data_IF_741610744187
#
_entry.id   IF_741610744187
#
_cell.length_a   1.000
_cell.length_b   1.000
_cell.length_c   1.000
_cell.angle_alpha   90.00
_cell.angle_beta   90.00
_cell.angle_gamma   90.00
#
_symmetry.space_group_name_H-M   'P 1'
#
loop_
_entity.id
_entity.type
_entity.pdbx_description
1 polymer ?
#
# COMPACT_ATOMS: atom_id res chain seq x y z
N UNK A 1 8.93 -33.43 -54.90
CA UNK A 1 8.32 -33.58 -53.86
C UNK A 1 9.19 -32.49 -53.27
N UNK A 2 9.01 -31.39 -53.32
CA UNK A 2 10.06 -30.10 -52.99
C UNK A 2 9.36 -28.66 -52.67
N UNK A 3 8.37 -28.72 -53.14
CA UNK A 3 7.32 -27.40 -52.87
C UNK A 3 5.77 -27.20 -51.44
N UNK A 4 6.24 -28.42 -50.97
CA UNK A 4 5.13 -28.54 -49.75
C UNK A 4 5.79 -28.35 -48.27
N UNK A 5 7.36 -27.59 -47.78
CA UNK A 5 7.72 -26.96 -47.09
C UNK A 5 7.76 -25.48 -46.50
N UNK A 6 7.18 -24.83 -47.55
CA UNK A 6 7.45 -23.03 -47.43
C UNK A 6 5.87 -22.74 -46.81
N UNK A 7 5.09 -23.48 -46.92
CA UNK A 7 3.77 -23.37 -46.50
C UNK A 7 3.32 -23.28 -44.95
N UNK A 8 4.12 -23.53 -44.13
CA UNK A 8 4.22 -24.17 -42.72
C UNK A 8 5.25 -23.02 -42.04
N UNK A 9 6.13 -22.34 -42.60
CA UNK A 9 7.12 -21.75 -41.84
C UNK A 9 6.04 -20.17 -41.83
N UNK A 10 5.01 -19.93 -42.39
CA UNK A 10 4.45 -18.40 -42.56
C UNK A 10 3.98 -18.11 -41.38
N UNK A 11 3.45 -18.90 -41.43
CA UNK A 11 1.90 -19.03 -39.89
C UNK A 11 2.32 -18.90 -38.51
N UNK A 12 3.51 -18.77 -37.92
CA UNK A 12 4.26 -19.12 -36.85
C UNK A 12 4.82 -17.35 -36.37
N UNK A 13 4.69 -16.02 -36.97
CA UNK A 13 5.02 -15.34 -36.90
C UNK A 13 3.75 -14.32 -36.77
N UNK A 14 2.53 -14.62 -36.37
CA UNK A 14 1.66 -13.66 -35.88
C UNK A 14 1.27 -13.49 -34.53
N UNK A 15 1.97 -13.46 -33.86
CA UNK A 15 1.99 -13.58 -32.61
C UNK A 15 2.02 -12.06 -32.68
N UNK A 16 0.85 -11.30 -33.13
CA UNK A 16 0.91 -9.99 -32.90
C UNK A 16 1.06 -9.55 -31.34
N UNK A 17 2.12 -8.60 -31.06
CA UNK A 17 2.03 -8.40 -29.84
C UNK A 17 0.64 -7.48 -29.91
N UNK A 18 -0.31 -7.31 -28.95
CA UNK A 18 -1.13 -6.53 -29.22
C UNK A 18 -0.88 -5.44 -28.08
N UNK A 19 -0.41 -4.72 -28.66
CA UNK A 19 -0.42 -3.35 -28.38
C UNK A 19 -1.27 -2.46 -28.08
N UNK A 20 -1.83 -2.91 -27.33
CA UNK A 20 -3.53 -2.19 -27.04
C UNK A 20 -3.27 -0.62 -27.14
N UNK A 21 -3.20 -0.10 -28.50
CA UNK A 21 -2.66 1.44 -28.35
C UNK A 21 -4.37 1.70 -27.80
N UNK A 22 -4.11 2.93 -26.70
CA UNK A 22 -5.23 3.35 -25.77
C UNK A 22 -6.27 3.56 -26.68
N UNK A 23 -7.81 3.38 -26.84
CA UNK A 23 -8.83 4.11 -27.54
C UNK A 23 -9.07 5.49 -27.04
N UNK A 24 -9.13 6.10 -28.28
CA UNK A 24 -10.11 7.84 -27.85
C UNK A 24 -11.00 7.76 -26.33
N UNK A 25 -11.84 6.97 -26.75
CA UNK A 25 -12.99 5.87 -25.64
C UNK A 25 -12.37 6.41 -24.35
N UNK A 26 -11.33 5.51 -24.19
CA UNK A 26 -10.42 5.03 -23.10
C UNK A 26 -9.58 6.35 -22.40
N UNK A 27 -9.18 7.09 -23.26
CA UNK A 27 -8.55 8.56 -22.89
C UNK A 27 -9.42 9.54 -22.74
N UNK A 28 -10.40 9.69 -23.31
CA UNK A 28 -11.66 10.65 -22.28
C UNK A 28 -12.34 10.07 -21.58
N UNK A 29 -12.57 8.66 -20.75
CA UNK A 29 -13.35 8.04 -19.79
C UNK A 29 -12.07 8.79 -18.64
N UNK A 30 -10.49 8.22 -19.08
CA UNK A 30 -9.72 8.29 -18.06
C UNK A 30 -9.75 9.75 -17.55
N UNK A 31 -9.25 10.83 -18.38
CA UNK A 31 -9.59 12.69 -18.00
C UNK A 31 -10.90 12.81 -17.65
N UNK A 32 -12.18 12.46 -17.56
CA UNK A 32 -13.56 12.46 -16.74
C UNK A 32 -13.36 12.30 -15.22
N UNK A 33 -12.98 10.60 -15.05
CA UNK A 33 -12.92 10.08 -13.80
C UNK A 33 -11.94 11.02 -13.03
N UNK A 34 -10.31 11.37 -13.66
CA UNK A 34 -9.33 11.91 -13.32
C UNK A 34 -9.62 13.57 -12.94
N UNK A 35 -10.90 14.03 -13.58
CA UNK A 35 -10.70 15.36 -12.95
C UNK A 35 -12.07 15.61 -11.98
N UNK A 36 -13.02 14.56 -11.99
CA UNK A 36 -14.12 14.29 -11.08
C UNK A 36 -12.80 13.99 -9.26
N UNK A 37 -12.23 13.35 -9.49
CA UNK A 37 -11.49 12.37 -8.78
C UNK A 37 -10.77 13.95 -7.94
N UNK A 38 -9.98 14.66 -8.77
CA UNK A 38 -8.90 15.99 -8.38
C UNK A 38 -10.11 16.90 -8.12
N UNK A 39 -11.67 17.20 -8.55
CA UNK A 39 -12.57 18.36 -7.87
C UNK A 39 -13.42 17.45 -6.78
N UNK A 40 -12.74 16.15 -6.33
CA UNK A 40 -13.30 15.91 -4.70
C UNK A 40 -14.61 15.04 -4.91
N UNK A 41 -15.04 15.37 -6.60
CA UNK A 41 -16.64 14.97 -6.84
C UNK A 41 -16.32 13.28 -7.47
N UNK A 42 -16.56 12.65 -6.44
CA UNK A 42 -15.95 10.76 -6.15
C UNK A 42 -17.75 10.21 -6.75
N UNK A 43 -18.62 10.62 -6.25
CA UNK A 43 -19.52 9.72 -7.03
C UNK A 43 -19.81 10.07 -8.18
N UNK A 44 -19.43 11.01 -8.88
CA UNK A 44 -19.52 11.25 -10.49
C UNK A 44 -18.49 10.55 -11.13
N UNK A 45 -17.52 10.33 -10.29
CA UNK A 45 -15.94 9.88 -10.65
C UNK A 45 -16.32 7.83 -11.02
N UNK A 46 -17.03 7.61 -9.97
CA UNK A 46 -17.23 5.98 -9.51
C UNK A 46 -17.68 5.33 -11.06
N UNK A 47 -18.95 6.04 -11.57
CA UNK A 47 -18.75 4.88 -12.99
C UNK A 47 -17.56 4.80 -13.83
N UNK A 48 -17.53 5.97 -14.34
CA UNK A 48 -16.53 5.65 -15.33
C UNK A 48 -15.20 5.31 -14.87
N UNK A 49 -14.72 5.46 -13.40
CA UNK A 49 -13.44 5.00 -13.20
C UNK A 49 -13.88 3.18 -12.96
N UNK A 50 -14.98 2.64 -12.63
CA UNK A 50 -15.17 1.60 -13.23
C UNK A 50 -15.70 0.38 -14.11
N UNK A 51 -15.98 1.60 -15.23
CA UNK A 51 -16.16 0.90 -16.88
C UNK A 51 -14.27 0.31 -17.14
N UNK A 52 -13.54 1.64 -16.87
CA UNK A 52 -12.17 1.43 -17.00
C UNK A 52 -11.51 0.50 -16.17
N UNK A 53 -11.30 0.35 -15.22
CA UNK A 53 -10.92 -0.75 -14.38
C UNK A 53 -11.26 -1.99 -14.85
N UNK A 54 -12.60 -2.16 -15.35
CA UNK A 54 -13.34 -3.64 -15.82
C UNK A 54 -12.37 -3.67 -17.80
N UNK A 55 -12.73 -3.21 -18.01
CA UNK A 55 -12.27 -3.05 -19.55
C UNK A 55 -10.70 -3.02 -19.93
N UNK A 56 -10.06 -1.51 -18.95
CA UNK A 56 -8.86 -1.87 -19.86
C UNK A 56 -7.99 -1.54 -18.05
N UNK A 57 -7.36 -2.26 -17.21
CA UNK A 57 -7.03 -2.11 -15.87
C UNK A 57 -5.46 -2.23 -16.25
N UNK A 58 -4.97 -2.27 -17.51
CA UNK A 58 -3.83 -1.90 -17.58
C UNK A 58 -2.62 -0.84 -18.29
N UNK A 59 -4.27 0.29 -19.01
CA UNK A 59 -4.36 1.56 -19.25
C UNK A 59 -3.38 2.42 -18.63
N UNK A 60 -3.75 2.78 -17.00
CA UNK A 60 -2.76 3.76 -16.39
C UNK A 60 -3.07 3.18 -15.00
N UNK A 61 -1.92 3.21 -14.25
CA UNK A 61 -2.30 3.54 -12.72
C UNK A 61 -3.03 4.29 -12.08
N UNK A 62 -3.84 5.30 -12.86
CA UNK A 62 -4.01 6.46 -12.06
C UNK A 62 -5.82 5.26 -11.72
N UNK A 63 -6.00 4.37 -12.34
CA UNK A 63 -7.12 3.42 -11.78
C UNK A 63 -7.25 2.62 -10.66
N UNK A 64 -6.12 2.96 -10.35
CA UNK A 64 -5.80 2.34 -8.84
C UNK A 64 -5.42 3.39 -7.80
N UNK A 65 -4.61 4.15 -7.94
CA UNK A 65 -4.61 5.56 -7.32
C UNK A 65 -5.94 6.38 -7.24
N UNK A 66 -6.36 6.67 -8.08
CA UNK A 66 -7.68 7.40 -8.14
C UNK A 66 -8.69 6.24 -7.68
N UNK A 67 -8.83 5.80 -7.80
CA UNK A 67 -9.50 4.16 -7.39
C UNK A 67 -9.97 4.41 -5.65
N UNK A 68 -8.51 4.27 -5.05
CA UNK A 68 -8.48 4.32 -4.04
C UNK A 68 -8.94 5.61 -3.15
N UNK A 69 -8.98 6.52 -3.65
CA UNK A 69 -9.39 7.81 -3.34
C UNK A 69 -11.31 7.52 -3.12
N UNK A 70 -11.81 7.37 -4.80
CA UNK A 70 -13.11 6.92 -4.54
C UNK A 70 -13.43 6.26 -3.94
N UNK A 71 -12.85 4.88 -3.50
CA UNK A 71 -13.16 3.92 -2.62
C UNK A 71 -13.25 4.54 -1.31
N UNK A 72 -12.21 5.01 -0.66
CA UNK A 72 -11.75 5.86 0.56
C UNK A 72 -13.05 6.30 1.58
N UNK A 73 -13.53 7.60 0.25
CA UNK A 73 -14.56 8.53 0.23
C UNK A 73 -15.74 7.81 0.81
N UNK A 74 -16.00 6.92 -0.65
CA UNK A 74 -17.59 5.78 -0.04
C UNK A 74 -17.29 4.75 0.92
N UNK A 75 -16.56 4.48 1.28
CA UNK A 75 -16.01 3.61 2.81
C UNK A 75 -16.42 4.54 4.13
N UNK A 76 -16.42 5.97 3.93
CA UNK A 76 -15.94 6.84 4.98
C UNK A 76 -17.82 7.35 5.17
N UNK A 77 -18.21 7.45 3.73
CA UNK A 77 -19.62 7.61 3.40
C UNK A 77 -20.99 6.68 3.54
N UNK A 78 -20.43 4.93 3.91
CA UNK A 78 -20.74 4.23 4.19
C UNK A 78 -21.48 3.39 5.55
N UNK A 79 -22.37 2.21 5.77
CA UNK A 79 -22.35 1.77 7.26
C UNK A 79 -22.81 -0.09 7.01
N UNK A 80 -22.60 -0.62 8.00
CA UNK A 80 -23.14 -1.96 7.72
C UNK A 80 -22.37 -2.65 6.92
N UNK A 81 -23.40 -3.31 5.60
CA UNK A 81 -22.97 -4.52 4.94
C UNK A 81 -22.80 -3.61 3.51
N UNK A 82 -22.86 -2.28 3.40
CA UNK A 82 -22.39 -1.67 2.67
C UNK A 82 -20.99 -1.17 2.47
N UNK A 83 -20.67 -0.45 3.65
CA UNK A 83 -19.54 -0.66 4.05
C UNK A 83 -18.32 -1.56 4.48
N UNK A 84 -18.53 -2.96 4.01
CA UNK A 84 -17.84 -3.95 4.21
C UNK A 84 -17.65 -4.34 2.78
N UNK A 85 -18.86 -4.04 2.01
CA UNK A 85 -19.00 -4.33 0.50
C UNK A 85 -17.49 -3.51 -0.20
N UNK A 86 -17.44 -2.29 0.06
CA UNK A 86 -16.08 -1.33 -0.21
C UNK A 86 -15.17 -1.40 0.15
N UNK A 87 -15.03 -1.87 1.67
CA UNK A 87 -13.86 -2.26 1.99
C UNK A 87 -13.22 -3.75 1.32
N UNK A 88 -14.07 -4.86 1.05
CA UNK A 88 -13.38 -5.90 0.06
C UNK A 88 -13.37 -5.45 -1.54
N UNK A 89 -13.60 -4.56 -1.94
CA UNK A 89 -13.83 -4.01 -3.24
C UNK A 89 -12.06 -3.31 -3.11
N UNK A 90 -11.69 -2.42 -1.76
CA UNK A 90 -10.88 -1.34 -1.75
C UNK A 90 -9.38 -2.80 -1.63
N UNK A 91 -9.53 -3.98 -1.15
CA UNK A 91 -8.58 -4.70 -1.06
C UNK A 91 -8.37 -5.42 -2.06
N UNK A 92 -9.31 -5.62 -2.71
CA UNK A 92 -9.26 -6.30 -4.28
C UNK A 92 -8.64 -5.18 -5.26
N UNK A 93 -8.83 -4.17 -5.26
CA UNK A 93 -8.10 -3.00 -5.93
C UNK A 93 -6.97 -2.91 -5.87
N UNK A 94 -6.26 -2.90 -4.56
CA UNK A 94 -4.53 -3.24 -4.09
C UNK A 94 -4.06 -4.44 -4.25
N UNK A 95 -4.62 -5.91 -4.53
CA UNK A 95 -4.56 -7.19 -4.91
C UNK A 95 -4.04 -6.83 -6.66
N UNK A 96 -5.38 -6.19 -7.64
CA UNK A 96 -5.17 -5.62 -8.90
C UNK A 96 -3.96 -5.10 -8.94
N UNK A 97 -3.89 -4.43 -8.70
CA UNK A 97 -2.59 -3.19 -8.92
C UNK A 97 -1.34 -3.51 -8.72
N UNK A 98 -1.21 -4.97 -7.74
CA UNK A 98 -0.07 -5.81 -7.14
C UNK A 98 0.22 -6.43 -8.29
N UNK A 99 -0.55 -7.27 -8.99
CA UNK A 99 -0.69 -8.05 -10.02
C UNK A 99 -0.52 -7.51 -11.62
N UNK A 100 -0.86 -5.96 -11.79
CA UNK A 100 -1.25 -5.38 -12.92
C UNK A 100 -0.07 -4.90 -13.26
N UNK A 101 0.51 -4.31 -11.90
CA UNK A 101 1.74 -3.15 -12.15
C UNK A 101 2.61 -3.42 -10.95
N UNK A 102 3.32 -4.33 -10.74
CA UNK A 102 4.13 -5.45 -9.98
C UNK A 102 5.67 -4.64 -9.48
N UNK A 103 5.89 -3.76 -10.57
CA UNK A 103 7.22 -3.58 -10.48
C UNK A 103 6.82 -1.92 -9.71
N UNK A 104 5.97 -1.74 -9.50
CA UNK A 104 5.68 0.06 -9.05
C UNK A 104 4.29 -0.14 -7.85
N UNK A 105 4.52 -1.38 -7.26
CA UNK A 105 3.71 -1.94 -6.17
C UNK A 105 4.42 -2.83 -5.08
N UNK A 106 5.00 -1.75 -4.10
CA UNK A 106 5.99 -2.40 -3.18
C UNK A 106 5.32 -3.69 -2.45
N UNK A 107 5.71 -4.61 -2.09
CA UNK A 107 4.80 -5.78 -1.65
C UNK A 107 4.24 -5.53 -0.19
N UNK A 108 5.54 -5.51 0.18
CA UNK A 108 5.79 -5.15 1.48
C UNK A 108 4.48 -4.46 2.09
N UNK A 109 4.43 -2.81 1.14
CA UNK A 109 3.91 -1.95 2.15
C UNK A 109 2.41 -2.20 1.47
N UNK A 110 1.83 -2.66 0.46
CA UNK A 110 0.55 -2.97 -0.04
C UNK A 110 -0.41 -4.10 0.98
N UNK A 111 0.23 -5.27 1.47
CA UNK A 111 0.05 -6.54 2.14
C UNK A 111 -0.06 -5.49 3.84
N UNK A 112 0.70 -4.33 4.49
CA UNK A 112 0.91 -4.20 5.37
C UNK A 112 -0.31 -2.82 5.67
N UNK A 113 -0.57 -2.31 4.51
CA UNK A 113 -2.01 -1.77 4.20
C UNK A 113 -3.03 -2.17 3.66
N UNK A 114 -3.16 -3.60 3.41
CA UNK A 114 -4.33 -4.14 3.57
C UNK A 114 -4.41 -4.79 5.34
N UNK A 115 -3.78 -5.23 5.46
CA UNK A 115 -3.79 -5.77 7.29
C UNK A 115 -4.00 -5.05 8.10
N UNK A 116 -3.51 -3.15 8.06
CA UNK A 116 -3.91 -2.27 8.74
C UNK A 116 -5.72 -1.94 8.51
N UNK A 117 -6.12 -2.11 7.16
CA UNK A 117 -7.42 -1.60 6.59
C UNK A 117 -8.34 -2.62 7.10
N UNK A 118 -8.07 -4.25 7.21
CA UNK A 118 -8.78 -5.25 8.00
C UNK A 118 -8.57 -4.94 9.68
N UNK A 119 -7.36 -4.57 10.43
CA UNK A 119 -7.44 -3.99 11.64
C UNK A 119 -8.05 -2.89 12.06
N UNK A 120 -8.01 -1.72 11.56
CA UNK A 120 -9.02 -0.72 11.71
C UNK A 120 -10.61 -0.87 11.26
N UNK A 121 -10.71 -2.42 10.92
CA UNK A 121 -12.37 -2.56 10.62
C UNK A 121 -12.59 -4.19 11.48
N UNK A 122 -12.10 -4.43 12.38
CA UNK A 122 -11.59 -5.53 12.38
C UNK A 122 -12.81 -6.14 13.21
N UNK A 123 -14.04 -5.34 13.99
CA UNK A 123 -15.21 -5.43 14.36
C UNK A 123 -16.36 -5.79 13.33
N UNK A 124 -16.06 -5.18 12.56
CA UNK A 124 -17.01 -5.16 10.82
C UNK A 124 -16.70 -6.09 10.78
N UNK A 125 -15.76 -6.55 10.14
CA UNK A 125 -15.34 -7.65 9.16
C UNK A 125 -15.00 -9.03 9.72
N UNK A 126 -15.19 -8.86 11.58
CA UNK A 126 -15.50 -10.37 12.37
C UNK A 126 -13.85 -10.80 11.95
N UNK A 127 -12.85 -10.09 11.87
CA UNK A 127 -11.41 -10.21 12.02
C UNK A 127 -11.07 -11.10 13.45
N UNK A 128 -10.63 -11.86 13.39
CA UNK A 128 -9.94 -12.20 14.71
C UNK A 128 -8.12 -11.82 14.98
N UNK A 129 -7.88 -11.49 16.22
CA UNK A 129 -6.36 -11.45 16.57
C UNK A 129 -5.37 -11.81 15.92
N UNK A 130 -5.44 -13.28 15.71
CA UNK A 130 -4.63 -14.22 15.44
C UNK A 130 -4.46 -13.91 13.83
N UNK A 131 -5.80 -13.94 12.95
CA UNK A 131 -5.39 -13.68 11.65
C UNK A 131 -5.05 -12.21 10.99
N UNK A 132 -5.06 -11.38 11.81
CA UNK A 132 -4.80 -10.14 11.74
C UNK A 132 -3.55 -10.05 11.85
N UNK A 133 -2.74 -10.91 13.15
CA UNK A 133 -1.56 -10.85 13.46
C UNK A 133 -0.94 -11.87 12.34
N UNK A 134 -1.13 -12.39 11.74
CA UNK A 134 -0.93 -13.93 10.42
C UNK A 134 -0.88 -12.95 9.42
N UNK A 135 -1.62 -12.05 9.20
CA UNK A 135 -1.94 -11.53 8.17
C UNK A 135 -0.73 -10.25 7.56
N UNK A 136 -0.63 -9.52 8.80
CA UNK A 136 0.82 -8.67 9.42
C UNK A 136 2.29 -9.25 9.24
N UNK A 137 2.35 -10.02 9.56
CA UNK A 137 3.71 -11.62 9.79
C UNK A 137 3.92 -12.15 8.25
N UNK A 138 2.98 -12.60 7.55
CA UNK A 138 3.20 -12.71 6.17
C UNK A 138 3.53 -11.35 5.43
N UNK A 139 3.23 -10.13 5.74
CA UNK A 139 3.14 -8.50 4.98
C UNK A 139 4.93 -8.74 5.37
N UNK A 140 5.47 -9.03 6.32
CA UNK A 140 7.11 -8.07 7.34
C UNK A 140 7.56 -9.30 6.29
N UNK A 141 7.26 -10.42 6.60
CA UNK A 141 8.40 -12.04 6.16
C UNK A 141 8.41 -11.78 4.42
N UNK A 142 7.17 -11.18 4.14
CA UNK A 142 7.81 -11.25 2.13
C UNK A 142 8.04 -10.28 1.89
N UNK A 143 7.94 -8.92 2.28
CA UNK A 143 8.99 -7.75 1.92
C UNK A 143 9.16 -6.82 3.27
N UNK A 144 9.92 -7.04 4.51
CA UNK A 144 10.05 -6.30 5.07
C UNK A 144 10.54 -5.17 4.43
N UNK A 145 11.55 -5.29 3.68
CA UNK A 145 12.24 -3.94 3.47
C UNK A 145 11.13 -3.13 3.02
N UNK A 146 9.74 -2.78 2.53
CA UNK A 146 9.04 -2.39 1.67
C UNK A 146 7.74 -1.83 2.68
N UNK A 147 8.02 -2.98 3.86
CA UNK A 147 7.07 -2.77 4.95
C UNK A 147 6.90 -1.64 6.20
N UNK A 148 7.09 -0.29 6.13
CA UNK A 148 7.62 0.97 6.30
C UNK A 148 6.69 2.03 6.69
N UNK A 149 5.32 1.60 6.92
CA UNK A 149 4.81 2.42 7.94
C UNK A 149 4.43 2.29 9.04
N UNK A 150 5.19 3.16 9.82
CA UNK A 150 4.86 3.35 11.29
C UNK A 150 3.64 3.06 12.17
N UNK A 151 2.42 3.46 11.68
CA UNK A 151 1.33 2.72 12.17
C UNK A 151 1.02 1.00 12.01
N UNK A 152 1.47 0.78 10.83
CA UNK A 152 1.44 -0.82 10.34
C UNK A 152 2.47 -1.67 11.59
N UNK A 153 3.73 -1.04 11.68
CA UNK A 153 4.55 -1.53 12.65
C UNK A 153 4.24 -1.63 14.08
N UNK A 154 3.67 -0.57 14.87
CA UNK A 154 2.81 -0.55 16.06
C UNK A 154 1.83 -1.40 16.22
N UNK A 155 0.78 -1.49 15.08
CA UNK A 155 -0.05 -2.27 15.08
C UNK A 155 0.33 -3.96 15.42
N UNK A 156 0.99 -4.12 14.51
CA UNK A 156 1.61 -5.68 14.52
C UNK A 156 2.46 -6.06 15.43
N UNK A 157 3.35 -5.30 16.42
CA UNK A 157 3.37 -5.36 17.69
C UNK A 157 2.42 -5.25 18.60
N UNK A 158 1.89 -4.53 18.50
CA UNK A 158 0.41 -4.74 19.80
C UNK A 158 -0.42 -6.06 19.51
N UNK A 159 -0.28 -6.49 18.21
CA UNK A 159 -1.29 -7.75 18.00
C UNK A 159 -0.35 -8.64 18.77
N UNK A 160 1.10 -8.92 18.32
CA UNK A 160 2.01 -10.03 19.55
C UNK A 160 1.78 -9.68 20.95
N UNK A 161 1.82 -8.51 21.23
CA UNK A 161 1.47 -8.44 22.73
C UNK A 161 0.33 -8.72 23.26
N UNK A 162 -0.91 -8.52 22.79
CA UNK A 162 -2.02 -9.11 22.28
C UNK A 162 -2.54 -10.65 22.72
N UNK A 163 -1.57 -11.24 22.43
CA UNK A 163 -1.53 -12.75 21.59
C UNK A 163 -0.92 -13.62 22.80
N UNK A 164 0.46 -12.75 23.39
CA UNK A 164 0.86 -13.06 24.23
C UNK A 164 0.17 -12.78 25.91
N UNK A 165 -0.55 -11.75 26.25
CA UNK A 165 -1.40 -11.90 27.00
C UNK A 165 -2.54 -12.68 27.26
N UNK A 166 -3.25 -12.99 26.14
CA UNK A 166 -4.07 -14.41 26.14
C UNK A 166 -3.32 -15.79 25.94
N UNK A 167 -2.11 -15.75 26.44
CA UNK A 167 -1.01 -17.25 26.34
C UNK A 167 -1.20 -17.40 25.04
N UNK A 168 -1.61 -16.96 23.94
CA UNK A 168 -1.60 -17.73 22.19
C UNK A 168 0.36 -17.19 22.16
N UNK A 169 0.78 -16.63 22.30
CA UNK A 169 2.26 -16.34 22.09
C UNK A 169 3.25 -16.37 23.32
N UNK A 170 4.49 -17.30 23.10
CA UNK A 170 5.57 -17.05 24.25
C UNK A 170 5.91 -15.96 24.64
N UNK A 171 6.53 -15.69 25.92
CA UNK A 171 7.14 -14.64 26.21
C UNK A 171 8.45 -14.85 24.80
N UNK A 172 9.20 -15.68 24.55
CA UNK A 172 10.61 -16.14 23.10
C UNK A 172 10.02 -15.27 22.48
N UNK A 173 8.82 -15.34 21.80
CA UNK A 173 8.30 -14.91 20.49
C UNK A 173 7.88 -13.81 20.83
N UNK A 174 7.22 -12.88 21.80
CA UNK A 174 7.14 -11.98 22.08
C UNK A 174 8.73 -11.08 21.94
N UNK A 175 9.94 -11.31 22.71
CA UNK A 175 10.99 -11.03 22.88
C UNK A 175 11.36 -10.48 21.14
N UNK A 176 11.68 -11.92 20.70
CA UNK A 176 11.98 -11.91 19.47
C UNK A 176 11.13 -11.09 18.02
N UNK A 177 9.93 -10.70 18.56
CA UNK A 177 9.29 -9.60 17.58
C UNK A 177 9.52 -8.22 18.33
N UNK A 178 9.99 -7.94 19.63
CA UNK A 178 10.31 -6.56 19.56
C UNK A 178 11.74 -5.98 19.24
N UNK A 179 12.76 -7.43 19.04
CA UNK A 179 13.92 -7.18 18.50
C UNK A 179 13.61 -6.47 17.36
N UNK A 180 12.90 -7.91 16.05
CA UNK A 180 12.99 -7.68 14.80
C UNK A 180 11.83 -6.01 14.21
N UNK A 181 11.18 -5.11 15.04
CA UNK A 181 10.45 -4.47 15.37
C UNK A 181 11.26 -3.06 15.53
N UNK A 182 12.19 -3.41 16.53
CA UNK A 182 12.55 -1.91 17.13
C UNK A 182 14.08 -1.68 16.13
N UNK A 183 14.86 -2.93 15.48
CA UNK A 183 15.73 -2.92 14.01
C UNK A 183 14.97 -2.23 13.20
N UNK A 184 13.98 -2.80 12.52
CA UNK A 184 13.03 -2.40 11.81
C UNK A 184 13.05 -0.56 11.94
N UNK A 185 12.56 -0.13 13.01
CA UNK A 185 12.29 1.06 13.37
C UNK A 185 13.70 2.09 13.47
N UNK A 186 14.81 1.40 14.20
CA UNK A 186 16.10 1.90 13.74
C UNK A 186 16.45 2.14 12.87
N UNK A 187 16.69 1.45 11.69
CA UNK A 187 16.72 1.57 9.99
C UNK A 187 16.11 2.90 9.72
N UNK A 188 14.96 2.51 9.72
CA UNK A 188 14.00 3.81 9.36
C UNK A 188 14.52 4.73 9.53
N UNK A 189 14.42 5.38 10.89
CA UNK A 189 14.81 6.34 11.66
C UNK A 189 16.49 6.63 10.84
N UNK A 190 17.56 5.85 10.43
CA UNK A 190 18.58 6.65 10.26
C UNK A 190 18.32 6.42 8.81
N UNK A 191 17.16 6.08 7.79
CA UNK A 191 17.12 6.34 6.30
C UNK A 191 16.12 7.32 6.31
N UNK A 192 15.56 8.04 7.12
CA UNK A 192 14.91 8.91 7.13
C UNK A 192 15.64 10.31 7.72
N UNK A 193 16.56 9.91 8.46
CA UNK A 193 17.30 10.98 9.18
C UNK A 193 18.66 11.55 7.87
N UNK A 194 18.58 10.40 7.01
CA UNK A 194 20.00 10.89 6.03
C UNK A 194 18.94 11.34 4.99
N UNK A 195 18.19 11.16 4.59
CA UNK A 195 17.52 11.30 3.67
C UNK A 195 16.88 13.33 3.94
N UNK A 196 16.81 13.36 5.04
CA UNK A 196 16.46 14.71 5.94
C UNK A 196 17.66 15.78 5.52
N UNK A 197 18.85 14.93 6.30
CA UNK A 197 20.08 15.98 6.42
C UNK A 197 20.88 16.27 4.98
N UNK A 198 19.91 15.92 3.67
CA UNK A 198 20.25 16.49 2.17
C UNK A 198 19.78 17.32 1.91
N UNK A 199 19.39 18.11 3.06
CA UNK A 199 18.22 19.31 3.11
C UNK A 199 18.61 20.09 3.68
N UNK A 200 19.88 19.78 4.24
CA UNK A 200 20.29 20.75 5.00
C UNK A 200 21.89 21.29 5.27
N UNK A 201 22.66 22.35 5.37
CA UNK A 201 23.29 22.74 5.37
C UNK A 201 24.45 22.32 6.48
N UNK A 202 25.76 22.76 6.71
CA UNK A 202 26.44 22.37 7.36
C UNK A 202 26.37 22.94 8.72
N UNK A 203 25.88 24.03 8.64
CA UNK A 203 25.15 24.98 10.12
C UNK A 203 24.16 24.13 10.56
N UNK A 204 23.34 22.81 9.58
CA UNK A 204 21.98 22.28 10.01
C UNK A 204 21.15 23.29 9.60
N UNK A 205 20.90 24.56 9.27
CA UNK A 205 19.93 25.29 8.61
C UNK A 205 19.37 24.92 7.08
N UNK A 206 17.74 24.69 6.76
CA UNK A 206 17.40 24.43 5.56
C UNK A 206 17.64 24.93 4.54
N UNK A 207 18.71 24.47 3.51
CA UNK A 207 19.19 24.64 2.54
C UNK A 207 17.68 25.79 1.41
N UNK A 208 17.90 26.58 0.74
CA UNK A 208 17.12 27.06 -0.44
C UNK A 208 16.64 25.60 -1.07
N UNK A 209 15.13 25.76 -0.81
CA UNK A 209 14.67 24.31 -1.79
C UNK A 209 13.23 24.76 -2.61
N UNK A 210 13.53 23.94 -4.05
CA UNK A 210 12.18 23.81 -4.39
C UNK A 210 11.17 23.66 -4.06
N UNK A 211 9.65 23.95 -4.44
CA UNK A 211 8.72 23.10 -3.89
C UNK A 211 8.70 21.93 -3.57
N UNK A 212 8.62 21.14 -4.33
CA UNK A 212 8.57 19.86 -4.62
C UNK A 212 9.62 19.61 -3.06
N UNK A 213 11.05 19.37 -2.93
CA UNK A 213 11.95 19.83 -2.37
C UNK A 213 11.59 19.81 -0.57
N UNK A 214 10.53 21.41 -0.68
CA UNK A 214 10.24 21.38 0.95
C UNK A 214 9.26 20.39 1.00
N UNK A 215 8.08 20.10 0.25
CA UNK A 215 7.21 18.75 0.96
C UNK A 215 7.97 17.70 0.63
N UNK A 216 9.46 17.22 0.30
CA UNK A 216 10.22 15.96 0.85
C UNK A 216 10.46 16.39 2.46
N UNK A 217 11.17 16.90 2.26
CA UNK A 217 11.71 17.68 3.67
C UNK A 217 10.14 17.42 5.21
N UNK A 218 8.94 17.64 4.36
CA UNK A 218 7.65 17.89 5.88
C UNK A 218 7.98 16.59 5.80
N UNK A 219 7.47 15.75 4.87
CA UNK A 219 7.36 14.11 4.71
C UNK A 219 8.24 13.40 6.03
N UNK A 220 9.37 13.77 5.06
CA UNK A 220 10.68 13.16 6.29
C UNK A 220 10.56 13.23 7.53
N UNK A 221 10.47 14.33 7.95
CA UNK A 221 10.33 15.30 9.54
C UNK A 221 9.08 14.55 10.10
N UNK A 222 8.03 14.52 9.26
CA UNK A 222 6.53 13.39 9.73
C UNK A 222 6.67 12.03 10.27
N UNK A 223 7.21 11.36 9.01
CA UNK A 223 8.09 9.95 9.19
C UNK A 223 9.02 9.55 10.47
N UNK A 224 9.75 10.81 11.04
CA UNK A 224 11.16 10.49 11.98
C UNK A 224 10.41 10.92 13.15
N UNK A 225 9.15 11.77 13.18
CA UNK A 225 7.97 11.88 14.37
C UNK A 225 7.09 10.68 14.44
N UNK A 226 6.92 9.86 13.65
CA UNK A 226 6.22 8.95 13.45
C UNK A 226 7.01 7.83 14.19
N UNK A 227 7.77 7.35 14.14
CA UNK A 227 8.61 6.35 14.41
C UNK A 227 9.30 6.40 15.78
N UNK A 228 9.80 7.88 15.75
CA UNK A 228 10.31 8.08 17.42
C UNK A 228 9.02 7.82 18.15
N UNK A 229 7.82 8.61 17.79
CA UNK A 229 6.38 8.11 18.65
C UNK A 229 6.18 6.93 19.30
N UNK A 230 6.38 5.90 18.20
CA UNK A 230 6.24 4.27 18.23
C UNK A 230 7.01 3.74 18.61
N UNK A 231 8.33 3.99 18.65
CA UNK A 231 9.52 3.25 19.33
C UNK A 231 9.31 3.27 20.67
N UNK A 232 8.89 4.62 21.41
CA UNK A 232 8.66 5.13 22.59
C UNK A 232 7.69 4.36 23.17
N UNK A 233 5.94 4.10 22.35
CA UNK A 233 5.12 3.49 22.74
C UNK A 233 5.69 1.73 22.61
N UNK A 234 6.06 0.84 22.25
CA UNK A 234 6.26 -0.43 21.61
C UNK A 234 7.19 -0.60 22.93
N UNK A 235 8.49 0.13 23.52
CA UNK A 235 8.86 -0.16 25.16
C UNK A 235 8.14 0.08 26.17
N UNK A 236 7.00 1.21 26.14
CA UNK A 236 6.19 0.96 26.96
C UNK A 236 5.74 -0.38 27.13
N UNK A 237 5.02 -0.47 25.88
CA UNK A 237 4.19 -1.59 25.79
C UNK A 237 4.73 -2.83 26.19
N UNK A 238 5.83 -3.04 26.03
CA UNK A 238 7.11 -4.30 26.42
C UNK A 238 7.25 -4.03 28.09
N UNK A 239 7.41 -2.74 28.30
CA UNK A 239 8.01 -2.81 29.73
C UNK A 239 6.98 -2.92 30.57
N UNK A 240 5.60 -2.40 30.35
CA UNK A 240 4.32 -2.76 31.22
C UNK A 240 3.82 -4.65 31.40
N UNK A 241 4.65 -5.33 30.80
CA UNK A 241 4.21 -6.92 30.93
C UNK A 241 5.13 -7.78 31.62
#
# INVERSE_FOLDING_TARGET
MKNKIYLIVSILFLSVTAISAQTDEEKQKLSIFSEYVKAKNYNAAYAPWMELRLASPRINKAIYVYGERILNDTIANSEGEEKIKYILDLLKLWEERRTVFPNITPQGAYLAKASQLKYDNQKLLGESKEDLYTAFDAAYITDAKTFTNPKSLYTYFSLMVGLYDSSLKSAQELFSKYDDISEKIDFEVKNYTNKRNAFLGEDGEVLELSRKDTSRLKSYNSYLRAYNQIAGSIDTKLGSR
#
